data_IF_011912384159
#
_entry.id   IF_011912384159
#
_cell.length_a   1.000
_cell.length_b   1.000
_cell.length_c   1.000
_cell.angle_alpha   90.00
_cell.angle_beta   90.00
_cell.angle_gamma   90.00
#
_symmetry.space_group_name_H-M   'P 1'
#
loop_
_entity.id
_entity.type
_entity.pdbx_description
1 polymer ?
#
# COMPACT_ATOMS: atom_id res chain seq x y z
N UNK A 1 -4.95 -3.12 47.12
CA UNK A 1 -6.17 -3.33 45.56
C UNK A 1 -4.72 -3.34 44.53
N UNK A 2 -4.56 -5.03 44.21
CA UNK A 2 -3.56 -5.20 43.34
C UNK A 2 -4.61 -4.31 41.91
N UNK A 3 -4.09 -3.17 41.40
CA UNK A 3 -4.65 -3.12 40.07
C UNK A 3 -3.96 -3.64 39.01
N UNK A 4 -4.52 -4.45 38.66
CA UNK A 4 -4.10 -5.29 37.08
C UNK A 4 -4.14 -4.25 36.54
N UNK A 5 -2.98 -3.92 36.08
CA UNK A 5 -3.11 -3.21 34.56
C UNK A 5 -2.75 -4.04 33.60
N UNK A 6 -3.72 -4.49 32.58
CA UNK A 6 -3.93 -5.07 31.81
C UNK A 6 -2.51 -5.36 30.74
N UNK A 7 -2.14 -6.74 30.41
CA UNK A 7 -0.59 -6.47 29.55
C UNK A 7 -0.78 -5.66 28.76
N UNK A 8 0.49 -4.87 27.76
CA UNK A 8 0.05 -4.53 26.69
C UNK A 8 -0.31 -5.55 25.36
N UNK A 9 -0.76 -4.80 24.72
CA UNK A 9 -1.51 -5.52 23.51
C UNK A 9 -0.03 -6.42 22.42
N UNK A 10 -0.04 -7.46 21.97
CA UNK A 10 1.21 -8.41 21.56
C UNK A 10 0.33 -7.84 20.34
N UNK A 11 1.93 -7.42 19.32
CA UNK A 11 1.43 -7.01 17.99
C UNK A 11 1.60 -8.56 16.74
N UNK A 12 2.32 -9.53 17.70
CA UNK A 12 2.59 -11.07 17.12
C UNK A 12 1.01 -11.54 16.40
N UNK A 13 -0.56 -11.11 17.09
CA UNK A 13 -1.26 -11.53 16.63
C UNK A 13 -2.26 -10.42 15.86
N UNK A 14 -1.60 -9.71 15.45
CA UNK A 14 -2.35 -8.23 14.23
C UNK A 14 -1.78 -8.74 13.44
N UNK A 15 -2.91 -8.82 12.36
CA UNK A 15 -2.38 -8.75 10.50
C UNK A 15 -1.68 -7.66 10.35
N UNK A 16 -0.14 -7.48 9.79
CA UNK A 16 0.25 -6.37 9.51
C UNK A 16 -0.36 -5.88 8.10
N UNK A 17 -1.02 -6.16 7.28
CA UNK A 17 -1.39 -5.98 5.94
C UNK A 17 -2.71 -5.13 5.97
N UNK A 18 -3.38 -5.60 7.12
CA UNK A 18 -4.85 -4.98 7.60
C UNK A 18 -4.57 -3.61 8.02
N UNK A 19 -4.99 -2.58 7.56
CA UNK A 19 -5.60 -1.21 8.23
C UNK A 19 -6.69 -1.25 9.40
N UNK A 20 -7.48 -1.89 9.28
CA UNK A 20 -8.44 -2.00 10.28
C UNK A 20 -7.33 -2.38 11.55
N UNK A 21 -7.30 -3.69 11.55
CA UNK A 21 -6.30 -4.58 12.42
C UNK A 21 -5.33 -3.97 13.30
N UNK A 22 -4.04 -3.23 12.75
CA UNK A 22 -3.36 -1.84 12.98
C UNK A 22 -3.74 -0.74 14.11
N UNK A 23 -4.61 -0.86 13.13
CA UNK A 23 -5.34 0.57 14.08
C UNK A 23 -6.29 0.25 15.08
N UNK A 24 -6.17 -0.60 14.88
CA UNK A 24 -7.48 -1.54 16.89
C UNK A 24 -6.43 -1.36 17.80
N UNK A 25 -4.95 -1.98 17.19
CA UNK A 25 -3.65 -2.44 17.53
C UNK A 25 -3.11 -0.94 18.42
N UNK A 26 -2.86 0.16 17.50
CA UNK A 26 -2.37 0.95 17.77
C UNK A 26 -3.14 1.84 18.72
N UNK A 27 -4.57 2.06 18.58
CA UNK A 27 -5.79 2.63 19.56
C UNK A 27 -5.42 1.85 21.13
N UNK A 28 -5.45 0.84 20.99
CA UNK A 28 -5.17 -0.05 22.55
C UNK A 28 -3.66 -0.32 22.68
N UNK A 29 -3.15 -0.15 22.26
CA UNK A 29 -1.22 0.08 22.67
C UNK A 29 -1.00 1.51 23.33
N UNK A 30 -1.51 3.15 22.60
CA UNK A 30 -1.78 3.82 22.99
C UNK A 30 -2.10 4.32 24.48
N UNK A 31 -3.77 3.61 24.33
CA UNK A 31 -4.68 2.82 25.71
C UNK A 31 -4.12 3.04 26.97
N UNK A 32 -3.45 1.74 26.73
CA UNK A 32 -1.90 1.23 28.14
C UNK A 32 -1.35 1.99 28.21
N UNK A 33 -0.61 3.36 27.80
CA UNK A 33 0.26 4.15 28.00
C UNK A 33 -0.56 5.68 28.41
N UNK A 34 -1.51 5.33 27.90
CA UNK A 34 -2.62 6.82 28.91
C UNK A 34 -2.64 7.57 27.91
N UNK A 35 -2.10 7.81 26.72
CA UNK A 35 -1.39 8.65 26.29
C UNK A 35 -2.92 8.79 24.36
N UNK A 36 -3.67 8.04 24.50
CA UNK A 36 -4.59 7.85 23.14
C UNK A 36 -5.61 9.11 23.74
N UNK A 37 -5.22 10.28 22.54
CA UNK A 37 -6.56 10.72 22.18
C UNK A 37 -7.08 10.31 20.32
N UNK A 38 -8.40 10.44 20.11
CA UNK A 38 -8.98 9.95 18.87
C UNK A 38 -8.85 11.23 17.98
N UNK A 39 -8.63 12.53 18.85
CA UNK A 39 -9.30 13.59 17.78
C UNK A 39 -7.54 14.03 17.69
N UNK A 40 -6.32 13.93 18.95
CA UNK A 40 -5.40 14.10 18.53
C UNK A 40 -4.64 12.87 17.46
N UNK A 41 -5.03 11.74 17.25
CA UNK A 41 -4.69 10.95 16.27
C UNK A 41 -5.12 10.85 15.11
N UNK A 42 -6.12 11.22 14.42
CA UNK A 42 -6.84 11.54 13.58
C UNK A 42 -6.06 12.59 12.69
N UNK A 43 -6.28 13.67 13.35
CA UNK A 43 -5.70 15.11 12.85
C UNK A 43 -3.82 14.89 12.89
N UNK A 44 -3.51 14.42 13.59
CA UNK A 44 -1.73 13.24 13.17
C UNK A 44 -1.26 12.81 12.05
N UNK A 45 -2.54 11.82 11.92
CA UNK A 45 -2.83 10.68 10.87
C UNK A 45 -2.95 11.39 9.56
N UNK A 46 -4.07 12.46 9.28
CA UNK A 46 -3.95 13.72 8.06
C UNK A 46 -3.11 14.43 7.58
N UNK A 47 -2.30 14.91 8.88
CA UNK A 47 -0.97 15.39 8.26
C UNK A 47 0.36 14.42 7.40
N UNK A 48 -0.01 13.32 8.41
CA UNK A 48 1.03 12.21 7.83
C UNK A 48 0.45 11.84 6.31
N UNK A 49 -0.63 11.51 6.05
CA UNK A 49 -1.31 11.31 4.96
C UNK A 49 -0.67 12.18 4.00
N UNK A 50 -1.00 13.57 3.99
CA UNK A 50 -0.64 14.97 3.31
C UNK A 50 0.87 14.41 3.26
N UNK A 51 2.05 13.97 4.18
CA UNK A 51 3.56 14.45 4.17
C UNK A 51 3.70 13.10 3.17
N UNK A 52 3.11 11.69 3.62
CA UNK A 52 3.27 10.60 2.65
C UNK A 52 3.40 11.19 1.01
N UNK A 53 1.58 11.46 1.09
CA UNK A 53 1.36 12.63 -0.89
C UNK A 53 2.89 12.76 -1.67
N UNK A 54 3.27 14.02 -0.35
CA UNK A 54 4.00 15.06 -0.94
C UNK A 54 5.94 13.97 -1.08
N UNK A 55 5.55 13.21 -0.27
CA UNK A 55 7.22 12.08 -0.50
C UNK A 55 7.28 11.24 -1.46
N UNK A 56 5.91 10.76 -1.81
CA UNK A 56 5.38 9.82 -3.36
C UNK A 56 5.20 10.66 -4.09
N UNK A 57 5.15 12.16 -4.29
CA UNK A 57 4.97 12.54 -5.54
C UNK A 57 6.95 12.64 -5.89
N UNK A 58 7.74 13.27 -5.11
CA UNK A 58 9.23 13.88 -4.94
C UNK A 58 9.53 12.27 -5.50
N UNK A 59 9.17 11.21 -5.02
CA UNK A 59 10.21 9.96 -5.86
C UNK A 59 9.40 9.31 -6.84
N UNK A 60 8.82 10.18 -7.50
CA UNK A 60 7.97 9.80 -8.93
C UNK A 60 7.18 8.80 -9.13
N UNK A 61 6.31 8.42 -7.97
CA UNK A 61 5.17 7.36 -7.99
C UNK A 61 4.08 8.13 -8.58
N UNK A 62 3.32 7.44 -9.62
CA UNK A 62 2.13 7.47 -10.09
C UNK A 62 1.32 7.02 -10.15
N UNK A 63 1.10 5.78 -9.45
CA UNK A 63 0.71 4.96 -8.64
C UNK A 63 1.29 4.56 -7.32
N UNK A 64 0.13 4.40 -6.19
CA UNK A 64 0.85 3.53 -4.60
C UNK A 64 -0.16 2.32 -4.79
N UNK A 65 -0.25 1.66 -3.75
CA UNK A 65 -1.12 0.55 -3.76
C UNK A 65 -2.23 1.10 -2.13
N UNK A 66 -3.24 1.12 -2.31
CA UNK A 66 -4.17 1.35 -1.06
C UNK A 66 -2.96 0.86 0.09
N UNK A 67 -2.91 -0.20 0.55
CA UNK A 67 -1.80 -1.22 1.49
C UNK A 67 -1.08 -0.83 1.72
N UNK A 68 -0.17 -0.34 0.97
CA UNK A 68 1.44 0.06 0.87
C UNK A 68 1.12 1.92 1.85
N UNK A 69 0.07 2.75 1.26
CA UNK A 69 0.25 4.41 1.48
C UNK A 69 -0.73 4.43 2.82
N UNK A 70 -1.84 3.05 3.19
CA UNK A 70 -2.07 2.81 4.46
C UNK A 70 -1.04 2.94 5.69
N UNK A 71 -0.15 1.92 5.17
CA UNK A 71 0.78 1.25 6.16
C UNK A 71 1.84 2.57 6.32
N UNK A 72 2.62 3.07 5.55
CA UNK A 72 3.39 4.24 5.63
C UNK A 72 2.84 5.71 6.27
N UNK A 73 1.59 5.65 6.13
CA UNK A 73 0.88 6.63 6.61
C UNK A 73 0.90 6.53 8.51
N UNK A 74 0.40 5.25 8.70
CA UNK A 74 0.45 5.01 10.18
C UNK A 74 1.55 4.92 11.07
N UNK A 75 2.31 4.17 9.96
CA UNK A 75 3.81 3.90 10.72
C UNK A 75 4.74 5.78 10.88
N UNK A 76 4.30 6.53 10.09
CA UNK A 76 4.98 7.82 10.33
C UNK A 76 3.98 8.72 11.57
N UNK A 77 2.87 8.32 11.23
CA UNK A 77 1.93 8.74 12.67
C UNK A 77 2.30 8.27 14.05
N UNK A 78 2.59 6.69 13.68
CA UNK A 78 2.80 6.14 15.26
C UNK A 78 4.35 6.63 15.48
N UNK A 79 5.45 6.84 15.03
CA UNK A 79 7.13 7.39 15.26
C UNK A 79 6.74 8.86 15.39
N UNK A 80 5.42 9.55 15.17
CA UNK A 80 4.81 10.92 15.72
C UNK A 80 4.89 11.23 16.52
N UNK A 81 3.82 10.62 17.22
CA UNK A 81 2.83 10.53 18.29
C UNK A 81 3.43 10.13 19.62
N UNK A 82 4.65 8.89 19.64
CA UNK A 82 5.88 8.32 20.05
C UNK A 82 6.56 9.62 20.69
N UNK A 83 7.24 10.51 19.82
CA UNK A 83 7.61 11.54 20.22
C UNK A 83 6.66 13.23 20.62
N UNK A 84 5.73 12.96 20.61
CA UNK A 84 4.94 14.12 20.16
C UNK A 84 4.46 13.79 21.78
N UNK A 85 4.21 12.60 22.54
CA UNK A 85 3.95 12.12 23.96
C UNK A 85 5.28 11.95 24.58
N UNK A 86 6.35 12.31 24.36
CA UNK A 86 7.65 12.00 25.04
C UNK A 86 7.75 10.78 25.30
N UNK A 87 7.85 10.05 24.74
CA UNK A 87 7.69 8.32 24.71
C UNK A 87 9.22 8.05 23.80
N UNK A 88 10.17 7.16 24.51
CA UNK A 88 11.18 6.34 24.37
C UNK A 88 10.72 5.87 22.80
N UNK A 89 11.76 6.62 22.00
CA UNK A 89 11.14 5.74 20.79
C UNK A 89 12.15 4.43 20.20
N UNK A 90 12.98 4.00 21.17
CA UNK A 90 13.58 2.46 21.11
C UNK A 90 12.63 1.24 21.65
N UNK A 91 12.01 1.71 22.92
CA UNK A 91 10.94 1.68 23.38
C UNK A 91 9.58 1.24 23.12
N UNK A 92 9.44 2.40 22.38
CA UNK A 92 7.85 2.09 21.57
C UNK A 92 8.40 2.07 19.76
N UNK A 93 9.21 1.57 19.43
CA UNK A 93 9.30 1.32 17.81
C UNK A 93 8.31 1.30 17.03
N UNK A 94 8.01 1.01 15.96
CA UNK A 94 6.83 0.48 15.01
C UNK A 94 7.16 -0.98 15.02
N UNK A 95 6.09 -1.94 15.53
CA UNK A 95 5.83 -3.34 15.64
C UNK A 95 6.00 -4.15 14.31
N UNK A 96 5.19 -3.55 13.47
CA UNK A 96 4.96 -4.42 11.92
C UNK A 96 5.76 -4.44 10.91
N UNK A 97 7.33 -4.44 11.22
CA UNK A 97 8.02 -5.13 10.15
C UNK A 97 8.22 -4.31 8.66
N UNK A 98 8.57 -4.23 7.86
CA UNK A 98 8.47 -4.15 6.55
C UNK A 98 6.80 -4.56 6.47
N UNK A 99 6.83 -2.99 5.61
CA UNK A 99 5.10 -3.31 4.84
C UNK A 99 5.06 -3.66 3.43
N UNK A 100 3.99 -3.62 2.98
CA UNK A 100 3.86 -3.71 1.33
C UNK A 100 4.43 -3.12 -0.01
N UNK A 101 4.45 -4.10 -0.22
CA UNK A 101 5.22 -3.22 -1.79
C UNK A 101 4.46 -2.29 -2.37
N UNK A 102 4.81 -0.94 -2.48
CA UNK A 102 4.44 0.55 -3.33
C UNK A 102 3.40 0.35 -4.31
N UNK A 103 4.08 -0.47 -5.33
CA UNK A 103 3.89 -0.57 -6.28
C UNK A 103 2.95 -1.87 -7.04
N UNK A 104 2.83 -2.25 -5.70
CA UNK A 104 1.57 -3.70 -5.83
C UNK A 104 0.54 -3.31 -5.89
N UNK A 105 -0.21 -2.86 -6.53
CA UNK A 105 -1.71 -2.09 -6.91
C UNK A 105 -3.00 -2.97 -6.87
N UNK A 106 -2.51 -5.00 -7.04
CA UNK A 106 -3.60 -5.41 -7.47
C UNK A 106 -4.68 -5.58 -6.35
N UNK A 107 -4.15 -4.87 -5.05
CA UNK A 107 -5.15 -4.87 -4.21
C UNK A 107 -6.43 -3.42 -4.38
N UNK A 108 -5.29 -2.46 -5.37
CA UNK A 108 -6.20 -1.05 -5.34
C UNK A 108 -5.29 -0.02 -5.52
N UNK A 109 -5.75 0.74 -5.91
CA UNK A 109 -4.66 2.11 -6.18
C UNK A 109 -4.73 2.88 -4.84
N UNK A 110 -4.30 3.88 -4.06
CA UNK A 110 -4.77 4.80 -3.12
C UNK A 110 -5.47 5.75 -3.71
N UNK A 111 -7.02 5.44 -2.83
CA UNK A 111 -7.87 6.55 -3.18
C UNK A 111 -7.12 8.28 -2.48
N UNK A 112 -6.47 8.09 -1.37
CA UNK A 112 -6.00 9.41 -0.85
C UNK A 112 -5.28 10.25 -1.71
N UNK A 113 -4.07 8.87 -2.34
CA UNK A 113 -3.35 9.90 -3.57
C UNK A 113 -3.36 9.91 -4.58
N UNK A 114 -4.38 9.46 -5.44
CA UNK A 114 -5.31 9.62 -6.36
C UNK A 114 -5.84 11.06 -6.34
N UNK A 115 -6.82 11.37 -5.14
CA UNK A 115 -7.45 12.10 -5.13
C UNK A 115 -6.44 13.95 -4.49
N UNK A 116 -5.69 13.30 -4.04
CA UNK A 116 -4.33 14.60 -3.77
C UNK A 116 -3.69 14.73 -5.02
N UNK A 117 -3.16 14.06 -5.94
CA UNK A 117 -2.65 14.47 -7.45
C UNK A 117 -3.94 15.08 -7.91
N UNK A 118 -5.12 14.61 -7.98
CA UNK A 118 -6.20 15.20 -8.89
C UNK A 118 -6.44 16.66 -8.77
N UNK A 119 -6.25 16.58 -7.06
CA UNK A 119 -6.72 18.45 -6.59
C UNK A 119 -5.53 19.40 -7.29
N UNK A 120 -4.35 18.72 -7.53
CA UNK A 120 -2.90 19.86 -7.62
C UNK A 120 -3.08 19.29 -9.44
N UNK A 121 -3.78 19.10 -10.13
CA UNK A 121 -3.78 19.02 -11.41
C UNK A 121 -2.50 18.04 -11.93
N UNK A 122 -2.10 17.05 -11.40
CA UNK A 122 -0.96 16.19 -11.70
C UNK A 122 -2.06 14.97 -12.66
N UNK A 123 -1.08 14.47 -13.40
CA UNK A 123 -1.05 13.08 -14.46
C UNK A 123 -1.74 12.35 -13.26
N UNK A 124 -2.62 11.50 -13.46
CA UNK A 124 -2.92 10.46 -12.77
C UNK A 124 -2.60 9.46 -14.29
N UNK A 125 -2.58 8.09 -13.83
CA UNK A 125 -2.04 7.03 -15.01
C UNK A 125 -3.91 6.84 -15.24
N UNK A 126 -3.63 7.01 -16.91
CA UNK A 126 -4.68 6.40 -17.41
C UNK A 126 -4.69 4.92 -17.20
N UNK A 127 -6.11 4.18 -17.07
CA UNK A 127 -6.22 2.96 -16.38
C UNK A 127 -6.29 2.44 -18.03
N UNK A 128 -4.86 2.00 -18.59
CA UNK A 128 -4.57 0.79 -19.57
C UNK A 128 -5.53 -0.45 -19.21
N UNK A 129 -6.42 -0.43 -20.28
CA UNK A 129 -7.63 -1.55 -20.04
C UNK A 129 -6.52 -2.41 -21.06
N UNK A 130 -5.80 -3.12 -19.59
CA UNK A 130 -5.41 -4.28 -20.00
C UNK A 130 -6.19 -5.31 -20.71
N UNK A 131 -6.39 -5.63 -21.58
CA UNK A 131 -7.59 -6.28 -22.40
C UNK A 131 -7.61 -7.68 -21.86
N UNK A 132 -8.58 -7.91 -21.75
CA UNK A 132 -9.06 -9.66 -21.31
C UNK A 132 -8.16 -10.59 -22.43
N UNK A 133 -7.22 -10.98 -21.98
CA UNK A 133 -6.40 -12.04 -22.80
C UNK A 133 -6.80 -13.32 -21.90
N UNK A 134 -8.22 -13.65 -23.33
CA UNK A 134 -8.69 -14.69 -23.30
C UNK A 134 -7.49 -16.15 -24.02
N UNK A 135 -7.13 -16.86 -23.54
CA UNK A 135 -7.32 -18.35 -24.27
C UNK A 135 -6.15 -17.94 -25.13
N UNK A 136 -4.62 -18.82 -24.96
CA UNK A 136 -5.16 -20.59 -25.14
C UNK A 136 -3.37 -21.50 -24.66
N UNK A 137 -4.12 -22.14 -24.16
CA UNK A 137 -3.38 -23.18 -23.68
C UNK A 137 -2.28 -23.98 -25.05
N UNK A 138 -1.03 -24.40 -24.42
CA UNK A 138 -0.23 -25.32 -25.11
C UNK A 138 -1.13 -26.14 -26.01
N UNK A 139 -0.53 -26.85 -27.21
CA UNK A 139 0.00 -28.12 -27.85
C UNK A 139 0.25 -28.54 -28.95
N UNK A 140 1.69 -28.89 -29.19
CA UNK A 140 2.33 -29.39 -30.45
C UNK A 140 1.68 -30.33 -31.33
N UNK A 141 1.90 -30.36 -32.48
CA UNK A 141 1.40 -31.87 -33.32
C UNK A 141 2.02 -31.15 -34.59
N UNK A 142 3.21 -31.69 -35.18
CA UNK A 142 3.86 -32.44 -35.79
C UNK A 142 2.63 -33.02 -37.30
N UNK A 143 2.67 -32.58 -38.20
CA UNK A 143 2.92 -33.39 -39.15
C UNK A 143 2.99 -32.96 -40.60
N UNK A 144 3.58 -33.58 -41.75
CA UNK A 144 4.89 -33.56 -42.95
C UNK A 144 4.06 -33.85 -43.86
N UNK A 145 3.92 -32.82 -45.03
CA UNK A 145 3.89 -33.34 -46.26
C UNK A 145 3.88 -31.95 -47.36
N UNK A 146 4.78 -31.76 -47.97
CA UNK A 146 5.06 -32.12 -49.46
C UNK A 146 4.57 -31.29 -50.44
N UNK A 147 5.12 -30.42 -51.49
CA UNK A 147 4.62 -30.63 -52.39
C UNK A 147 3.74 -29.51 -52.82
N UNK A 148 3.50 -28.01 -53.66
CA UNK A 148 4.19 -28.41 -55.12
C UNK A 148 4.62 -26.60 -55.72
N UNK A 149 5.27 -26.78 -56.73
CA UNK A 149 5.74 -25.73 -57.70
C UNK A 149 4.59 -24.90 -58.77
N UNK A 150 5.02 -23.81 -59.16
CA UNK A 150 4.39 -23.09 -60.30
C UNK A 150 3.04 -22.16 -60.07
N UNK A 151 3.58 -20.70 -59.87
CA UNK A 151 3.35 -20.00 -60.97
C UNK A 151 3.82 -18.14 -61.01
N UNK A 152 4.39 -18.19 -62.27
CA UNK A 152 5.20 -17.08 -62.54
C UNK A 152 4.33 -16.62 -63.67
N UNK A 153 3.74 -15.46 -63.92
CA UNK A 153 4.34 -14.44 -65.03
C UNK A 153 4.24 -13.33 -64.88
N UNK A 154 5.29 -12.40 -65.47
CA UNK A 154 5.72 -11.61 -66.59
C UNK A 154 4.92 -10.46 -66.42
N UNK A 155 5.80 -9.24 -66.46
CA UNK A 155 5.60 -8.00 -67.14
C UNK A 155 5.26 -6.53 -65.67
N UNK A 156 5.97 -5.25 -66.07
CA UNK A 156 6.45 -5.04 -66.97
C UNK A 156 7.57 -4.43 -66.27
#
# INVERSE_FOLDING_TARGET
MLSTKKPAPDPAAVNPTMSEDRRAFIKAYFQHYGVWSEAGWESLLSKTEERICELLYLSEYEQVSQASFSFESEKLAWESHVTACGLDAEQHSWPFGEGPEMTDVRAGISAQYRDWRSARGLPLEKPSAKKASTTTTTTTKKDNSFRNVDDMPSRY
#
